data_IF_365565093668
#
_entry.id   IF_365565093668
#
_cell.length_a   1.000
_cell.length_b   1.000
_cell.length_c   1.000
_cell.angle_alpha   90.00
_cell.angle_beta   90.00
_cell.angle_gamma   90.00
#
_symmetry.space_group_name_H-M   'P 1'
#
loop_
_entity.id
_entity.type
_entity.pdbx_description
1 polymer ?
#
# COMPACT_ATOMS: atom_id res chain seq x y z
N UNK A 1 37.64 28.52 24.32
CA UNK A 1 37.80 27.12 24.92
C UNK A 1 38.96 26.80 26.28
N UNK A 2 38.62 26.73 27.32
CA UNK A 2 39.42 26.76 28.66
C UNK A 2 39.90 25.19 28.74
N UNK A 3 41.31 25.43 28.36
CA UNK A 3 42.21 24.08 28.49
C UNK A 3 42.09 23.65 30.41
N UNK A 4 41.73 23.03 30.86
CA UNK A 4 41.79 22.40 32.15
C UNK A 4 43.23 21.87 32.54
N UNK A 5 44.02 22.72 33.01
CA UNK A 5 45.15 21.82 33.44
C UNK A 5 45.34 20.88 34.68
N UNK A 6 45.25 20.05 34.38
CA UNK A 6 45.30 18.63 35.40
C UNK A 6 46.91 18.45 35.75
N UNK A 7 46.64 19.04 36.80
CA UNK A 7 48.03 19.03 37.90
C UNK A 7 47.89 17.87 38.63
N UNK A 8 48.56 16.50 38.57
CA UNK A 8 48.41 15.38 39.62
C UNK A 8 49.73 16.07 40.75
N UNK A 9 49.31 15.68 42.16
CA UNK A 9 50.20 15.28 42.86
C UNK A 9 50.59 13.97 43.83
N UNK A 10 51.93 13.99 44.68
CA UNK A 10 51.98 12.91 45.11
C UNK A 10 50.99 12.06 46.00
N UNK A 11 49.59 12.52 46.55
CA UNK A 11 48.65 12.17 47.37
C UNK A 11 47.50 11.87 46.27
N UNK A 12 47.38 12.15 45.09
CA UNK A 12 46.55 11.92 44.05
C UNK A 12 47.24 10.74 43.34
N UNK A 13 48.39 10.26 43.07
CA UNK A 13 48.82 8.86 42.61
C UNK A 13 48.68 7.70 43.62
N UNK A 14 49.28 8.20 44.55
CA UNK A 14 48.85 7.24 46.22
C UNK A 14 47.83 6.76 46.20
N UNK A 15 46.53 7.46 45.57
CA UNK A 15 45.34 7.35 45.91
C UNK A 15 44.71 6.40 44.51
N UNK A 16 45.18 6.83 43.21
CA UNK A 16 44.75 5.93 41.70
C UNK A 16 45.46 4.31 42.14
N UNK A 17 46.85 4.54 42.80
CA UNK A 17 47.39 3.79 43.31
C UNK A 17 46.72 2.43 44.12
N UNK A 18 46.40 2.92 44.87
CA UNK A 18 45.35 2.02 45.69
C UNK A 18 43.71 1.61 45.22
N UNK A 19 43.40 2.12 44.79
CA UNK A 19 41.71 1.91 43.81
C UNK A 19 42.68 1.06 42.66
N UNK A 20 43.92 0.87 41.86
CA UNK A 20 44.03 0.27 41.16
C UNK A 20 44.57 -1.53 41.87
N UNK A 21 44.68 -1.38 42.89
CA UNK A 21 45.51 -2.64 44.02
C UNK A 21 44.16 -3.75 44.30
N UNK A 22 43.46 -2.65 44.37
CA UNK A 22 41.67 -3.40 44.66
C UNK A 22 41.08 -4.08 43.47
N UNK A 23 41.01 -3.04 42.91
CA UNK A 23 40.42 -3.28 41.24
C UNK A 23 41.20 -4.58 40.72
N UNK A 24 42.70 -5.23 40.79
CA UNK A 24 43.76 -5.72 40.46
C UNK A 24 42.94 -7.37 41.61
N UNK A 25 42.85 -6.84 42.91
CA UNK A 25 42.92 -7.87 43.85
C UNK A 25 41.17 -8.84 43.31
N UNK A 26 40.77 -7.73 43.60
CA UNK A 26 39.15 -8.36 42.85
C UNK A 26 38.93 -9.17 41.16
N UNK A 27 39.67 -8.40 40.65
CA UNK A 27 39.85 -9.54 38.95
C UNK A 27 40.35 -10.86 39.09
N UNK A 28 41.97 -10.58 39.92
CA UNK A 28 42.51 -12.02 40.22
C UNK A 28 41.49 -13.07 40.85
N UNK A 29 41.08 -12.26 41.79
CA UNK A 29 40.06 -13.68 42.66
C UNK A 29 38.56 -13.52 41.58
N UNK A 30 38.60 -12.93 40.81
CA UNK A 30 37.21 -13.37 39.69
C UNK A 30 37.70 -14.36 38.94
N UNK A 31 39.07 -14.10 38.25
CA UNK A 31 39.67 -14.83 37.18
C UNK A 31 40.15 -16.01 37.60
N UNK A 32 39.84 -16.55 38.97
CA UNK A 32 40.71 -17.41 39.65
C UNK A 32 42.21 -17.50 39.65
N UNK A 33 43.13 -16.56 39.14
CA UNK A 33 44.20 -16.34 39.62
C UNK A 33 44.57 -15.60 40.62
N UNK A 34 44.52 -15.64 42.07
CA UNK A 34 44.82 -15.07 43.37
C UNK A 34 44.29 -15.79 44.45
N UNK A 35 44.61 -15.25 45.28
CA UNK A 35 43.93 -15.78 46.66
C UNK A 35 42.33 -14.79 46.93
N UNK A 36 41.78 -16.03 47.38
CA UNK A 36 39.87 -16.11 46.89
C UNK A 36 39.74 -14.82 48.01
N UNK A 37 38.88 -13.45 47.87
CA UNK A 37 39.37 -12.14 48.48
C UNK A 37 38.08 -11.33 47.98
N UNK A 38 36.96 -11.67 48.46
CA UNK A 38 35.48 -10.94 48.19
C UNK A 38 36.11 -9.53 48.46
N UNK A 39 34.91 -8.87 47.49
CA UNK A 39 35.31 -7.59 47.32
C UNK A 39 35.13 -6.70 48.43
N UNK A 40 34.48 -7.12 49.20
CA UNK A 40 33.99 -7.18 50.53
C UNK A 40 34.89 -6.69 51.75
N UNK A 41 35.68 -7.93 51.66
CA UNK A 41 37.12 -7.55 52.33
C UNK A 41 38.32 -7.01 51.74
N UNK A 42 38.04 -6.24 50.65
CA UNK A 42 39.17 -5.56 50.03
C UNK A 42 38.47 -3.89 50.43
N UNK A 43 37.49 -3.56 50.94
CA UNK A 43 37.34 -2.44 50.44
C UNK A 43 36.89 -1.97 52.34
N UNK A 44 37.51 -1.03 52.47
CA UNK A 44 37.29 -0.17 54.21
C UNK A 44 35.82 -0.33 54.75
N UNK A 45 34.27 0.09 54.03
CA UNK A 45 33.57 -0.45 54.24
C UNK A 45 32.14 -0.56 52.92
N UNK A 46 31.11 -1.20 52.95
CA UNK A 46 30.37 -1.39 52.10
C UNK A 46 29.78 0.22 51.29
N UNK A 47 29.92 1.41 51.59
CA UNK A 47 29.99 3.05 51.16
C UNK A 47 31.25 3.51 51.08
N UNK A 48 32.12 2.59 50.77
CA UNK A 48 33.52 3.38 50.73
C UNK A 48 33.78 3.71 48.72
N UNK A 49 33.91 4.64 48.21
CA UNK A 49 34.13 5.19 47.01
C UNK A 49 35.62 4.50 46.68
N UNK A 50 35.78 2.98 46.90
CA UNK A 50 36.90 2.60 46.70
C UNK A 50 36.53 0.91 45.34
N UNK A 51 38.07 0.81 44.79
CA UNK A 51 37.69 -0.02 43.68
C UNK A 51 37.44 0.99 42.32
N UNK A 52 37.81 0.19 41.38
CA UNK A 52 36.84 0.92 39.90
C UNK A 52 35.52 -0.30 39.56
N UNK A 53 34.79 0.39 38.88
CA UNK A 53 33.10 -0.22 38.71
C UNK A 53 33.78 -1.25 38.00
N UNK A 54 32.95 -2.70 37.91
CA UNK A 54 32.49 -3.74 36.86
C UNK A 54 32.03 -3.32 35.81
N UNK A 55 31.99 -3.42 34.15
CA UNK A 55 31.84 -3.45 33.72
C UNK A 55 30.42 -4.04 33.26
N UNK A 56 29.66 -5.04 33.99
CA UNK A 56 28.85 -5.61 34.35
C UNK A 56 27.89 -4.99 35.57
N UNK A 57 28.43 -4.00 36.09
CA UNK A 57 27.91 -3.43 37.28
C UNK A 57 27.59 -4.21 38.53
N UNK A 58 27.73 -5.41 38.93
CA UNK A 58 27.68 -6.18 39.62
C UNK A 58 29.19 -5.65 40.68
N UNK A 59 28.55 -5.48 41.86
CA UNK A 59 29.10 -5.29 43.34
C UNK A 59 29.02 -3.83 43.75
N UNK A 60 28.13 -2.69 42.60
CA UNK A 60 27.75 -1.43 42.78
C UNK A 60 27.49 -1.06 44.04
N UNK A 61 26.67 -2.34 44.69
CA UNK A 61 25.97 -2.44 45.86
C UNK A 61 26.39 -3.89 46.87
N UNK A 62 27.25 -3.26 47.95
CA UNK A 62 27.89 -4.35 48.41
C UNK A 62 27.12 -4.78 49.84
N UNK A 63 25.98 -4.83 49.94
CA UNK A 63 25.08 -4.94 50.81
C UNK A 63 24.95 -6.96 50.50
N UNK A 64 24.84 -7.61 51.50
CA UNK A 64 24.61 -8.90 50.95
C UNK A 64 23.32 -9.30 50.30
N UNK A 65 23.08 -10.04 49.59
CA UNK A 65 22.04 -10.32 48.10
C UNK A 65 21.54 -8.74 47.22
N UNK A 66 22.53 -8.10 47.73
CA UNK A 66 22.03 -6.78 46.74
C UNK A 66 23.45 -6.53 45.18
N UNK A 67 24.47 -7.44 45.52
CA UNK A 67 25.60 -7.31 44.59
C UNK A 67 24.62 -7.15 42.82
N UNK A 68 23.88 -7.13 43.23
CA UNK A 68 23.05 -7.33 41.24
C UNK A 68 22.34 -5.98 40.97
N UNK A 69 22.52 -5.59 41.83
CA UNK A 69 21.54 -4.47 42.27
C UNK A 69 21.83 -3.12 40.95
N UNK A 70 21.31 -2.74 39.49
CA UNK A 70 21.74 -2.01 39.18
C UNK A 70 22.68 -3.04 37.92
N UNK A 71 22.85 -3.89 37.97
CA UNK A 71 24.20 -4.94 37.12
C UNK A 71 23.37 -5.13 35.65
N UNK A 72 24.04 -5.34 35.30
CA UNK A 72 23.38 -5.73 33.58
C UNK A 72 22.81 -7.07 33.71
N UNK A 73 21.49 -7.16 32.20
CA UNK A 73 21.02 -8.56 32.08
C UNK A 73 20.29 -8.82 33.50
N UNK A 74 19.90 -8.31 34.21
CA UNK A 74 18.94 -8.22 36.15
C UNK A 74 17.64 -8.15 35.29
N UNK A 75 16.94 -8.98 35.95
CA UNK A 75 15.15 -8.57 35.55
C UNK A 75 14.84 -7.47 36.25
N UNK A 76 14.00 -6.55 35.73
CA UNK A 76 14.12 -5.14 35.76
C UNK A 76 12.81 -5.49 37.52
N UNK A 77 13.02 -4.99 38.75
CA UNK A 77 12.23 -5.17 39.87
C UNK A 77 10.74 -4.04 39.04
N UNK A 78 9.88 -5.08 39.62
CA UNK A 78 8.30 -4.92 39.44
C UNK A 78 7.94 -3.86 40.46
N UNK A 79 7.16 -2.46 40.31
CA UNK A 79 6.67 -2.13 41.90
C UNK A 79 5.16 -2.41 41.64
N UNK A 80 4.54 -3.28 40.30
CA UNK A 80 2.81 -3.52 40.23
C UNK A 80 2.62 -5.05 39.70
N UNK A 81 1.82 -5.88 39.91
CA UNK A 81 1.74 -6.81 39.06
C UNK A 81 1.43 -6.64 38.19
N UNK A 82 1.55 -7.67 37.07
CA UNK A 82 1.73 -7.27 36.03
C UNK A 82 0.37 -7.75 35.21
N UNK A 83 -0.19 -6.87 34.32
CA UNK A 83 -1.51 -7.95 33.84
C UNK A 83 -1.38 -7.53 32.49
N UNK A 84 -1.74 -9.19 31.77
CA UNK A 84 -1.59 -9.44 30.59
C UNK A 84 -2.86 -9.85 30.01
N UNK A 85 -2.95 -9.26 28.95
CA UNK A 85 -4.66 -9.37 28.26
C UNK A 85 -4.73 -9.89 27.17
N UNK A 86 -5.73 -11.18 26.79
CA UNK A 86 -5.84 -11.49 25.67
C UNK A 86 -5.60 -10.21 24.33
N UNK A 87 -5.14 -10.99 23.68
CA UNK A 87 -5.01 -9.94 22.32
C UNK A 87 -6.41 -10.69 21.00
N UNK A 88 -5.61 -10.23 19.82
CA UNK A 88 -6.57 -10.08 18.53
C UNK A 88 -6.50 -11.84 18.18
N UNK A 89 -6.80 -12.48 17.31
CA UNK A 89 -6.95 -13.43 16.18
C UNK A 89 -5.41 -13.28 15.34
N UNK A 90 -5.43 -13.83 14.79
CA UNK A 90 -4.38 -13.81 13.27
C UNK A 90 -5.30 -13.44 12.08
N UNK A 91 -4.90 -12.50 11.26
CA UNK A 91 -5.94 -11.85 10.52
C UNK A 91 -5.42 -12.49 9.11
N UNK A 92 -6.48 -12.91 8.35
CA UNK A 92 -6.24 -13.41 7.32
C UNK A 92 -5.31 -12.67 6.89
N UNK A 93 -4.98 -13.27 5.58
CA UNK A 93 -3.48 -12.76 4.45
C UNK A 93 -2.60 -11.82 5.26
N UNK A 94 -1.81 -12.35 6.37
CA UNK A 94 -1.06 -11.48 7.18
C UNK A 94 0.44 -11.50 6.75
N UNK A 95 0.38 -13.79 6.27
CA UNK A 95 2.03 -13.92 5.75
C UNK A 95 1.67 -13.93 4.44
N UNK A 96 0.85 -13.16 3.51
CA UNK A 96 0.67 -13.02 2.62
C UNK A 96 -0.60 -13.52 1.77
N UNK A 97 -0.76 -12.94 0.36
CA UNK A 97 -2.74 -13.16 -0.10
C UNK A 97 -2.99 -14.66 0.10
N UNK A 98 -3.78 -15.07 0.26
CA UNK A 98 -4.26 -16.50 0.68
C UNK A 98 -4.06 -16.90 2.14
N UNK A 99 -3.18 -16.54 2.75
CA UNK A 99 -3.27 -17.02 4.20
C UNK A 99 -4.10 -17.34 5.19
N UNK A 100 -4.68 -18.36 5.69
CA UNK A 100 -5.80 -18.16 6.23
C UNK A 100 -5.58 -17.74 7.97
N UNK A 101 -6.98 -17.19 8.08
CA UNK A 101 -6.82 -16.42 9.60
C UNK A 101 -6.49 -17.44 10.57
N UNK A 102 -5.69 -16.81 11.67
CA UNK A 102 -5.60 -17.90 13.12
C UNK A 102 -7.11 -18.34 13.49
N UNK A 103 -6.43 -19.76 14.13
CA UNK A 103 -8.05 -20.01 15.27
C UNK A 103 -7.89 -20.15 16.46
N UNK A 104 -6.83 -19.59 16.97
CA UNK A 104 -6.68 -19.99 18.26
C UNK A 104 -6.34 -18.23 18.66
N UNK A 105 -7.09 -17.18 19.56
CA UNK A 105 -7.01 -16.14 20.23
C UNK A 105 -4.77 -16.06 20.81
N UNK A 106 -4.67 -14.99 20.43
CA UNK A 106 -3.62 -14.63 21.11
C UNK A 106 -2.97 -13.86 22.46
N UNK A 107 -2.79 -14.09 22.82
CA UNK A 107 -2.20 -13.20 24.36
C UNK A 107 -1.25 -12.28 25.20
N UNK A 108 -0.78 -11.65 25.41
CA UNK A 108 0.49 -11.16 26.13
C UNK A 108 0.92 -11.96 27.11
N UNK A 109 0.20 -13.06 27.75
CA UNK A 109 0.50 -13.79 28.67
C UNK A 109 1.66 -15.21 28.07
N UNK A 110 1.24 -15.33 26.67
CA UNK A 110 2.38 -16.24 26.06
C UNK A 110 3.56 -15.82 25.70
N UNK A 111 4.46 -17.18 26.17
CA UNK A 111 5.75 -16.82 26.29
C UNK A 111 5.84 -17.57 25.17
N UNK A 112 5.78 -18.29 23.53
CA UNK A 112 6.13 -18.13 22.31
C UNK A 112 5.28 -17.64 21.43
N UNK A 113 5.42 -17.43 20.59
CA UNK A 113 4.66 -17.11 19.52
C UNK A 113 4.35 -15.60 19.28
N UNK A 114 3.93 -15.36 17.82
CA UNK A 114 3.30 -13.86 17.51
C UNK A 114 1.81 -13.89 18.70
N UNK A 115 2.20 -12.22 18.89
CA UNK A 115 1.31 -11.29 19.36
C UNK A 115 0.03 -10.46 18.73
N UNK A 116 -1.07 -10.76 17.85
CA UNK A 116 -1.58 -9.98 17.39
C UNK A 116 -2.34 -8.80 17.65
N UNK A 117 -2.14 -7.69 17.64
CA UNK A 117 -2.76 -6.38 18.59
C UNK A 117 -2.77 -5.51 17.54
N UNK A 118 -3.79 -5.16 16.72
CA UNK A 118 -3.95 -4.00 15.98
C UNK A 118 -3.79 -2.63 16.78
N UNK A 119 -4.60 -2.69 17.70
CA UNK A 119 -4.90 -1.13 19.02
C UNK A 119 -3.97 -0.54 18.77
N UNK A 120 -2.80 -0.84 19.32
CA UNK A 120 -1.51 0.21 19.22
C UNK A 120 -1.63 1.24 18.34
N UNK A 121 -1.83 0.24 16.65
CA UNK A 121 -1.47 1.50 15.55
C UNK A 121 -2.88 1.66 15.09
N UNK A 122 -4.02 1.39 15.58
CA UNK A 122 -4.97 1.96 15.75
C UNK A 122 -5.26 3.57 15.99
N UNK A 123 -4.36 3.43 17.32
CA UNK A 123 -5.05 4.49 18.28
C UNK A 123 -3.78 5.20 18.04
N UNK A 124 -2.92 5.18 17.19
CA UNK A 124 -1.55 6.16 16.96
C UNK A 124 -1.62 6.80 15.57
N UNK A 125 -3.16 5.99 14.85
CA UNK A 125 -3.78 6.58 13.94
C UNK A 125 -4.75 7.52 13.74
N UNK A 126 -5.52 7.20 15.06
CA UNK A 126 -6.44 8.41 15.43
C UNK A 126 -6.22 9.49 16.35
N UNK A 127 -5.09 9.29 17.00
CA UNK A 127 -4.67 10.61 18.01
C UNK A 127 -3.25 10.72 18.13
N UNK A 128 -2.32 10.29 17.41
CA UNK A 128 -1.12 10.49 17.58
C UNK A 128 -0.76 11.26 15.84
N UNK A 129 -1.50 10.50 14.82
CA UNK A 129 -1.33 11.10 13.21
C UNK A 129 -2.00 12.95 13.53
N UNK A 130 -1.13 13.52 13.03
CA UNK A 130 -1.29 14.97 12.81
C UNK A 130 -1.29 15.22 11.30
N UNK A 131 -1.42 13.95 10.29
CA UNK A 131 -1.07 14.90 8.58
C UNK A 131 -2.60 14.91 8.35
N UNK A 132 -3.21 15.63 7.17
CA UNK A 132 -4.54 16.02 6.85
C UNK A 132 -5.25 14.77 6.33
N UNK A 133 -4.56 13.24 6.72
CA UNK A 133 -5.63 12.44 6.61
C UNK A 133 -6.31 11.79 7.72
N UNK A 134 -5.55 12.25 8.91
CA UNK A 134 -6.79 12.02 10.26
C UNK A 134 -7.87 13.44 10.31
N UNK A 135 -8.82 12.90 10.22
CA UNK A 135 -9.86 13.94 10.65
C UNK A 135 -9.81 14.63 11.87
N UNK A 136 -9.37 13.92 12.72
CA UNK A 136 -8.94 14.85 14.15
C UNK A 136 -8.19 15.43 14.12
N UNK A 137 -7.29 15.51 13.31
CA UNK A 137 -6.14 16.30 13.21
C UNK A 137 -6.60 18.16 12.36
N UNK A 138 -7.68 17.56 11.11
CA UNK A 138 -8.16 18.37 10.41
C UNK A 138 -9.05 19.55 10.98
N UNK A 139 -9.95 18.92 12.17
CA UNK A 139 -10.80 19.63 12.64
C UNK A 139 -10.12 20.17 13.62
N UNK A 140 -8.89 19.69 14.67
CA UNK A 140 -8.39 20.83 15.37
C UNK A 140 -7.77 22.00 14.67
N UNK A 141 -7.19 21.69 13.24
CA UNK A 141 -6.32 22.91 12.59
C UNK A 141 -7.74 24.34 12.33
N UNK A 142 -8.62 23.85 11.98
CA UNK A 142 -9.53 24.28 11.90
C UNK A 142 -10.46 25.49 12.84
N UNK A 143 -10.36 24.18 14.14
CA UNK A 143 -10.64 25.24 15.38
C UNK A 143 -9.74 26.81 15.21
N UNK A 144 -8.15 25.87 15.75
CA UNK A 144 -7.23 26.65 15.62
C UNK A 144 -7.43 28.01 15.13
N UNK A 145 -8.02 27.70 13.61
CA UNK A 145 -7.66 28.72 12.48
C UNK A 145 -8.87 29.46 12.81
N UNK A 146 -10.05 29.07 13.57
CA UNK A 146 -11.18 30.31 14.10
C UNK A 146 -12.34 29.85 13.04
N UNK A 147 -12.50 28.52 12.39
CA UNK A 147 -13.79 28.28 11.34
C UNK A 147 -14.84 28.62 12.10
N UNK A 148 -16.25 29.07 11.77
CA UNK A 148 -17.00 29.29 12.62
C UNK A 148 -18.09 27.51 12.68
N UNK A 149 -17.86 26.53 12.02
CA UNK A 149 -17.98 25.34 11.46
C UNK A 149 -16.61 24.31 11.51
N UNK A 150 -15.94 23.96 12.19
CA UNK A 150 -14.46 23.32 12.07
C UNK A 150 -15.17 21.96 11.61
N UNK A 151 -16.70 21.15 11.56
CA UNK A 151 -17.02 20.06 11.60
C UNK A 151 -17.26 19.60 10.35
N UNK A 152 -18.26 20.90 10.02
CA UNK A 152 -18.60 21.21 8.53
C UNK A 152 -17.67 21.68 7.27
N UNK A 153 -16.92 22.16 7.90
CA UNK A 153 -15.31 22.49 6.69
C UNK A 153 -14.44 20.72 6.76
N UNK A 154 -14.26 20.43 7.98
CA UNK A 154 -13.88 18.96 7.56
C UNK A 154 -14.07 18.20 6.96
N UNK A 155 -15.65 18.11 6.90
CA UNK A 155 -16.70 17.48 5.92
C UNK A 155 -16.08 17.55 4.40
N UNK A 156 -16.59 18.90 4.11
CA UNK A 156 -16.44 19.37 2.89
C UNK A 156 -14.81 18.94 1.99
N UNK A 157 -13.90 19.07 3.19
CA UNK A 157 -12.02 18.73 2.80
C UNK A 157 -12.25 17.25 2.65
N UNK A 158 -12.76 16.38 3.48
CA UNK A 158 -13.10 14.92 3.00
C UNK A 158 -13.66 14.69 2.04
N UNK A 159 -14.07 15.32 1.32
CA UNK A 159 -15.35 14.99 0.13
C UNK A 159 -14.52 15.77 -0.62
N UNK A 160 -13.76 16.49 -0.51
CA UNK A 160 -12.74 16.98 -2.17
C UNK A 160 -11.63 15.89 -1.92
N UNK A 161 -10.91 15.56 -0.62
CA UNK A 161 -10.20 14.45 -0.91
C UNK A 161 -10.17 12.52 -1.60
N UNK A 162 -11.82 12.48 -0.91
CA UNK A 162 -12.44 11.57 -1.70
C UNK A 162 -12.51 11.86 -3.25
N UNK A 163 -13.05 13.16 -3.76
CA UNK A 163 -13.31 13.19 -5.06
C UNK A 163 -12.39 12.76 -6.14
N UNK A 164 -11.18 13.41 -5.34
CA UNK A 164 -9.88 13.41 -5.96
C UNK A 164 -9.28 12.23 -6.10
N UNK A 165 -9.76 11.18 -4.86
CA UNK A 165 -9.16 9.68 -5.34
C UNK A 165 -9.84 9.16 -6.44
N UNK A 166 -11.10 9.41 -6.80
CA UNK A 166 -11.73 8.30 -7.40
C UNK A 166 -12.23 9.28 -8.64
N UNK A 167 -11.11 10.34 -9.00
CA UNK A 167 -11.50 10.93 -10.46
C UNK A 167 -10.47 9.93 -11.52
N UNK A 168 -9.00 9.51 -11.27
CA UNK A 168 -8.31 8.63 -12.09
C UNK A 168 -9.69 7.51 -12.40
N UNK A 169 -10.19 6.77 -11.38
CA UNK A 169 -11.10 5.50 -11.67
C UNK A 169 -12.48 5.96 -12.43
N UNK A 170 -12.90 7.25 -12.25
CA UNK A 170 -14.35 7.46 -12.87
C UNK A 170 -13.28 8.20 -14.70
N UNK A 171 -11.96 8.69 -14.55
CA UNK A 171 -11.77 9.02 -16.04
C UNK A 171 -11.49 7.80 -16.89
N UNK A 172 -10.73 6.63 -15.75
CA UNK A 172 -10.47 5.35 -16.69
C UNK A 172 -11.92 4.50 -17.07
N UNK A 173 -13.01 5.03 -16.48
CA UNK A 173 -14.47 4.23 -16.69
C UNK A 173 -15.02 5.50 -18.36
N UNK A 174 -14.61 6.73 -18.04
CA UNK A 174 -15.32 7.53 -19.27
C UNK A 174 -14.82 7.19 -20.77
N UNK A 175 -13.27 6.79 -19.96
CA UNK A 175 -11.76 6.49 -21.68
C UNK A 175 -12.99 5.23 -22.27
N UNK A 176 -13.08 4.17 -21.33
CA UNK A 176 -13.47 2.61 -21.58
C UNK A 176 -15.27 2.72 -22.42
N UNK A 177 -15.70 3.65 -21.82
CA UNK A 177 -16.93 4.20 -22.44
C UNK A 177 -16.72 4.82 -23.70
N UNK A 178 -16.06 5.84 -24.21
CA UNK A 178 -15.44 6.38 -25.40
C UNK A 178 -15.19 5.60 -26.23
N UNK A 179 -13.92 4.49 -25.47
CA UNK A 179 -13.31 3.70 -27.05
C UNK A 179 -14.49 2.53 -27.07
N UNK A 180 -15.29 2.03 -26.45
CA UNK A 180 -16.83 1.03 -26.84
C UNK A 180 -17.69 1.76 -27.82
N UNK A 181 -17.84 3.31 -27.64
CA UNK A 181 -18.95 3.83 -28.35
C UNK A 181 -17.44 4.04 -30.21
N UNK A 182 -16.42 4.58 -29.82
CA UNK A 182 -15.75 4.49 -31.01
C UNK A 182 -15.87 3.21 -31.61
N UNK A 183 -15.82 1.88 -31.00
CA UNK A 183 -15.73 0.50 -32.21
C UNK A 183 -17.26 0.38 -32.54
N UNK A 184 -18.32 0.83 -31.56
CA UNK A 184 -19.49 0.32 -32.10
C UNK A 184 -19.91 1.19 -33.49
N UNK A 185 -18.87 2.97 -33.00
CA UNK A 185 -20.08 3.61 -34.82
C UNK A 185 -18.46 3.00 -35.87
N UNK A 186 -17.71 2.68 -35.42
CA UNK A 186 -16.90 2.31 -36.26
C UNK A 186 -17.21 1.01 -37.69
N UNK A 187 -17.95 0.21 -36.42
CA UNK A 187 -18.52 -0.84 -36.78
C UNK A 187 -19.81 -0.95 -37.81
N UNK A 188 -20.54 0.27 -37.07
CA UNK A 188 -21.73 1.05 -38.01
C UNK A 188 -21.21 1.55 -39.20
N UNK A 189 -20.52 2.29 -39.40
CA UNK A 189 -20.01 2.86 -40.53
C UNK A 189 -19.44 1.81 -41.78
N UNK A 190 -18.53 0.92 -41.12
CA UNK A 190 -18.19 -0.10 -42.15
C UNK A 190 -19.78 -1.28 -42.54
N UNK A 191 -20.21 -1.35 -41.35
CA UNK A 191 -21.85 -2.30 -41.91
C UNK A 191 -22.70 -1.50 -43.29
N UNK A 192 -22.78 0.19 -43.41
CA UNK A 192 -23.02 1.42 -43.87
C UNK A 192 -22.21 1.43 -45.36
N UNK A 193 -21.14 1.18 -45.32
CA UNK A 193 -20.40 1.14 -46.24
C UNK A 193 -20.68 -0.15 -47.16
N UNK A 194 -20.53 -1.19 -46.47
CA UNK A 194 -21.02 -2.24 -47.46
C UNK A 194 -22.27 -2.51 -47.64
N UNK A 195 -23.37 -1.95 -47.43
CA UNK A 195 -24.77 -1.81 -47.78
C UNK A 195 -24.52 -1.13 -48.57
N UNK A 196 -24.23 0.31 -49.26
CA UNK A 196 -23.97 1.35 -50.05
C UNK A 196 -23.12 0.70 -50.88
N UNK A 197 -22.01 -0.32 -50.94
CA UNK A 197 -21.61 -1.07 -52.07
C UNK A 197 -22.68 -1.85 -52.77
N UNK A 198 -23.10 -2.76 -51.94
CA UNK A 198 -24.73 -3.86 -52.79
C UNK A 198 -25.60 -2.94 -52.72
N UNK A 199 -25.89 -2.04 -52.42
CA UNK A 199 -27.10 -1.27 -53.67
C UNK A 199 -26.50 -0.47 -54.65
N UNK A 200 -25.33 -0.32 -55.00
CA UNK A 200 -24.52 0.42 -56.47
C UNK A 200 -24.18 -0.79 -56.83
N UNK A 201 -24.23 -2.24 -56.84
CA UNK A 201 -23.89 -3.44 -57.54
C UNK A 201 -25.39 -3.78 -58.13
N UNK A 202 -26.67 -3.71 -57.22
CA UNK A 202 -28.11 -3.90 -57.27
C UNK A 202 -28.48 -2.96 -58.68
N UNK A 203 -28.15 -1.66 -58.29
CA UNK A 203 -28.38 -0.62 -59.39
C UNK A 203 -27.79 -1.12 -61.00
N UNK A 204 -26.77 -1.38 -60.97
CA UNK A 204 -26.02 -1.56 -62.19
C UNK A 204 -26.85 -2.76 -62.80
N UNK A 205 -27.33 -3.94 -61.83
CA UNK A 205 -28.12 -4.90 -62.28
C UNK A 205 -29.23 -4.31 -62.90
N UNK A 206 -29.84 -3.31 -62.23
CA UNK A 206 -31.31 -3.11 -62.52
C UNK A 206 -31.21 -2.38 -63.83
N UNK A 207 -30.06 -1.77 -63.92
CA UNK A 207 -29.94 -0.94 -65.41
C UNK A 207 -29.30 -1.72 -66.69
N UNK A 208 -28.93 -3.02 -66.47
CA UNK A 208 -28.20 -3.54 -67.29
C UNK A 208 -30.03 -4.27 -67.77
N UNK A 209 -30.73 -4.56 -67.00
CA UNK A 209 -31.80 -5.32 -66.96
C UNK A 209 -32.85 -4.45 -67.93
N UNK A 210 -32.90 -3.09 -67.64
CA UNK A 210 -33.83 -2.30 -68.33
C UNK A 210 -33.30 -1.83 -69.55
N UNK A 211 -32.05 -1.85 -69.87
CA UNK A 211 -31.82 -2.00 -71.33
C UNK A 211 -31.77 -3.34 -71.95
N UNK A 212 -31.64 -4.97 -71.06
CA UNK A 212 -32.28 -5.58 -71.62
C UNK A 212 -33.67 -6.03 -72.38
N UNK A 213 -34.39 -5.18 -71.62
CA UNK A 213 -35.82 -5.28 -71.90
C UNK A 213 -36.26 -4.30 -72.45
N UNK A 214 -34.98 -3.08 -72.85
CA UNK A 214 -35.63 -1.96 -73.76
C UNK A 214 -34.62 -2.75 -75.63
N UNK A 215 -34.17 -3.44 -75.59
CA UNK A 215 -33.52 -4.36 -76.83
C UNK A 215 -34.57 -5.71 -77.00
N UNK A 216 -34.82 -6.12 -76.45
CA UNK A 216 -35.93 -7.43 -76.61
C UNK A 216 -37.60 -6.40 -77.25
N UNK A 217 -37.44 -5.75 -76.73
CA UNK A 217 -38.93 -4.86 -77.21
C UNK A 217 -38.52 -4.29 -78.48
N UNK A 218 -37.10 -3.77 -78.48
CA UNK A 218 -36.86 -3.14 -79.72
C UNK A 218 -37.50 -4.33 -81.07
N UNK A 219 -36.77 -5.63 -80.26
CA UNK A 219 -36.47 -6.58 -81.15
C UNK A 219 -37.77 -7.02 -81.74
N UNK A 220 -38.95 -7.29 -80.91
CA UNK A 220 -40.09 -7.35 -80.78
C UNK A 220 -41.01 -6.59 -81.93
N UNK A 221 -40.76 -5.15 -81.80
CA UNK A 221 -41.59 -4.54 -82.81
C UNK A 221 -41.15 -4.12 -84.42
N UNK A 222 -39.59 -4.55 -84.28
CA UNK A 222 -39.07 -4.86 -85.55
C UNK A 222 -39.26 -6.12 -86.20
N UNK A 223 -39.74 -7.45 -85.56
CA UNK A 223 -40.06 -8.48 -86.03
C UNK A 223 -42.00 -8.16 -86.62
N UNK A 224 -42.37 -7.50 -85.81
CA UNK A 224 -44.07 -7.62 -85.53
C UNK A 224 -44.42 -6.09 -86.76
N UNK A 225 -43.07 -5.47 -87.42
CA UNK A 225 -43.57 -4.48 -88.42
C UNK A 225 -43.18 -5.41 -89.95
N UNK A 226 -41.63 -6.57 -89.39
CA UNK A 226 -41.62 -7.33 -91.00
C UNK A 226 -42.76 -8.55 -91.20
N UNK A 227 -43.23 -8.68 -90.29
CA UNK A 227 -44.59 -9.61 -90.26
C UNK A 227 -45.84 -8.82 -91.17
N UNK A 228 -45.96 -7.60 -90.73
CA UNK A 228 -46.57 -6.76 -91.16
C UNK A 228 -46.34 -6.23 -92.87
N UNK A 229 -45.55 -5.75 -92.86
CA UNK A 229 -44.57 -5.50 -93.92
C UNK A 229 -44.94 -7.07 -95.08
N UNK A 230 -44.49 -8.49 -94.86
CA UNK A 230 -44.90 -9.59 -95.26
C UNK A 230 -46.40 -9.76 -95.54
N UNK A 231 -47.14 -9.71 -94.71
CA UNK A 231 -48.98 -9.86 -94.99
C UNK A 231 -49.40 -8.51 -95.99
N UNK A 232 -48.91 -7.09 -96.22
CA UNK A 232 -49.36 -6.32 -97.01
C UNK A 232 -48.74 -6.73 -98.69
N UNK A 233 -47.50 -6.99 -98.66
CA UNK A 233 -47.10 -8.13 -99.93
C UNK A 233 -47.88 -9.20 -100.47
N UNK A 234 -48.26 -10.19 -99.03
CA UNK A 234 -49.40 -11.52 -100.09
C UNK A 234 -50.28 -10.38 -100.04
N UNK A 235 -51.22 -9.93 -99.69
CA UNK A 235 -52.59 -8.96 -99.86
C UNK A 235 -51.99 -8.24 -101.10
N UNK A 236 -51.30 -7.53 -101.63
CA UNK A 236 -51.02 -7.22 -102.79
C UNK A 236 -51.05 -8.23 -104.20
N UNK A 237 -50.70 -9.52 -103.83
CA UNK A 237 -50.13 -10.45 -104.78
C UNK A 237 -51.39 -10.97 -104.98
N UNK A 238 -52.71 -11.21 -103.73
CA UNK A 238 -53.45 -11.93 -104.70
C UNK A 238 -54.53 -10.79 -104.67
N UNK A 239 -54.40 -9.70 -104.77
CA UNK A 239 -55.59 -8.73 -105.93
C UNK A 239 -55.09 -8.39 -107.37
N UNK A 240 -53.75 -9.38 -107.61
CA UNK A 240 -53.32 -9.21 -108.94
C UNK A 240 -53.51 -10.50 -109.63
N UNK A 241 -54.47 -11.74 -108.87
CA UNK A 241 -55.15 -12.91 -109.65
C UNK A 241 -56.56 -12.89 -109.80
#
# INVERSE_FOLDING_TARGET
>A
MAFYDFHVNLNDLKKILAQIKIAEAHAAFQHGTGPEAALVDLVSHSLAPEGLRTVSGIYNNLLPGQQDAGAADQVMPRLLQPLYRPAEFQPAGFFGPGSPAGTTQTSYSQNAGNVFDSQPRTISNLIVDQTPNNPAAIITALIVAGSADPYGDANLIAQAQQAAVDAPAAAAAAQAAEDAAIATATASAAAATAAATTASGLQVIAAADTLAAADAQALADAANQAVADALAVLTALQEQA
#
